data_IF_761039685276
#
_entry.id   IF_761039685276
#
_cell.length_a   1.000
_cell.length_b   1.000
_cell.length_c   1.000
_cell.angle_alpha   90.00
_cell.angle_beta   90.00
_cell.angle_gamma   90.00
#
_symmetry.space_group_name_H-M   'P 1'
#
loop_
_entity.id
_entity.type
_entity.pdbx_description
1 polymer ?
#
# COMPACT_ATOMS: atom_id res chain seq x y z
N UNK A 1 -5.00 13.69 -20.28
CA UNK A 1 -5.22 13.08 -18.88
C UNK A 1 -4.70 14.00 -17.84
N UNK A 2 -5.12 14.32 -16.57
CA UNK A 2 -4.83 14.40 -15.15
C UNK A 2 -4.42 13.43 -14.37
N UNK A 3 -3.69 13.28 -13.83
CA UNK A 3 -3.39 12.86 -12.56
C UNK A 3 -3.12 13.42 -11.44
N UNK A 4 -3.88 13.02 -10.06
CA UNK A 4 -3.48 13.25 -9.34
C UNK A 4 -3.00 12.63 -7.94
N UNK A 5 -1.71 12.61 -7.06
CA UNK A 5 -1.67 11.69 -6.25
C UNK A 5 -1.30 12.36 -4.88
N UNK A 6 -2.02 11.64 -4.11
CA UNK A 6 -1.58 12.26 -2.56
C UNK A 6 -1.65 11.19 -1.70
N UNK A 7 -0.06 11.59 -1.40
CA UNK A 7 0.74 11.38 -0.34
C UNK A 7 0.67 10.97 1.09
N UNK A 8 0.26 10.48 2.17
CA UNK A 8 0.17 10.59 2.89
C UNK A 8 0.98 10.52 4.37
N UNK A 9 1.37 10.89 5.31
CA UNK A 9 1.60 10.23 6.21
C UNK A 9 1.83 8.93 6.55
N UNK A 10 2.46 8.08 7.26
CA UNK A 10 2.98 6.33 7.53
C UNK A 10 1.61 6.13 8.71
N UNK A 11 1.42 5.06 8.55
CA UNK A 11 1.32 4.71 10.18
C UNK A 11 2.39 3.60 10.58
N UNK A 12 2.15 3.55 12.32
CA UNK A 12 3.33 3.15 12.62
C UNK A 12 4.53 4.21 12.89
N UNK A 13 4.36 5.38 12.86
CA UNK A 13 5.48 5.80 13.55
C UNK A 13 6.22 5.99 14.37
N UNK A 14 7.37 5.87 14.17
CA UNK A 14 8.63 5.57 15.61
C UNK A 14 8.07 6.70 16.80
N UNK A 15 7.54 7.79 16.36
CA UNK A 15 6.73 8.90 16.89
C UNK A 15 6.19 8.27 18.48
N UNK A 16 5.11 7.11 17.96
CA UNK A 16 4.35 6.57 19.09
C UNK A 16 3.25 6.79 18.70
N UNK A 17 2.12 5.99 19.07
CA UNK A 17 0.62 6.03 18.72
C UNK A 17 -0.36 7.12 19.04
N UNK A 18 0.13 8.66 20.00
CA UNK A 18 -0.13 9.90 19.80
C UNK A 18 -0.03 10.47 18.05
N UNK A 19 0.68 10.00 18.29
CA UNK A 19 1.22 10.69 16.72
C UNK A 19 0.77 10.29 15.52
N UNK A 20 0.25 9.06 15.47
CA UNK A 20 -0.43 7.94 14.64
C UNK A 20 -1.75 8.65 14.49
N UNK A 21 -2.61 8.82 15.70
CA UNK A 21 -3.58 9.33 15.87
C UNK A 21 -4.19 10.67 15.18
N UNK A 22 -3.42 11.85 14.84
CA UNK A 22 -2.98 12.74 14.80
C UNK A 22 -2.71 12.67 13.13
N UNK A 23 -1.68 11.81 12.38
CA UNK A 23 -1.78 11.46 11.20
C UNK A 23 -3.01 10.56 10.42
N UNK A 24 -3.79 10.18 11.46
CA UNK A 24 -4.98 9.82 10.99
C UNK A 24 -5.99 10.11 10.74
N UNK A 25 -6.45 11.28 11.96
CA UNK A 25 -7.25 12.68 11.79
C UNK A 25 -6.95 13.51 10.51
N UNK A 26 -5.34 13.87 10.01
CA UNK A 26 -5.40 14.20 9.01
C UNK A 26 -5.81 13.66 7.87
N UNK A 27 -5.38 12.57 7.82
CA UNK A 27 -5.81 11.60 6.43
C UNK A 27 -7.49 12.00 6.52
N UNK A 28 -7.64 11.54 7.41
CA UNK A 28 -9.57 11.71 7.24
C UNK A 28 -9.91 13.35 7.17
N UNK A 29 -9.79 14.39 7.63
CA UNK A 29 -10.11 16.23 7.62
C UNK A 29 -9.65 15.83 5.90
N UNK A 30 -8.70 15.47 5.57
CA UNK A 30 -8.00 15.75 4.02
C UNK A 30 -9.39 15.38 2.65
N UNK A 31 -9.30 13.69 3.57
CA UNK A 31 -10.09 12.97 2.12
C UNK A 31 -11.91 13.46 2.48
N UNK A 32 -12.47 14.75 3.61
CA UNK A 32 -13.42 14.52 4.15
C UNK A 32 -13.76 16.32 2.64
N UNK A 33 -12.48 16.56 2.16
CA UNK A 33 -12.57 17.44 1.29
C UNK A 33 -12.91 17.32 -0.48
N UNK A 34 -12.38 15.62 -0.66
CA UNK A 34 -12.35 14.90 -1.73
C UNK A 34 -13.66 14.85 -2.26
N UNK A 35 -13.94 15.15 -3.40
CA UNK A 35 -15.38 14.42 -4.11
C UNK A 35 -15.53 13.62 -4.52
N UNK A 36 -14.29 12.63 -4.89
CA UNK A 36 -13.86 11.84 -5.68
C UNK A 36 -12.43 11.19 -5.46
N UNK A 37 -12.64 9.92 -5.35
CA UNK A 37 -11.62 8.90 -5.48
C UNK A 37 -11.63 8.12 -6.36
N UNK A 38 -10.42 7.39 -7.37
CA UNK A 38 -9.96 6.80 -8.17
C UNK A 38 -9.71 5.40 -7.41
N UNK A 39 -8.82 5.50 -6.44
CA UNK A 39 -8.49 4.69 -6.26
C UNK A 39 -7.71 5.06 -4.92
N UNK A 40 -7.19 3.95 -4.09
CA UNK A 40 -6.70 3.61 -2.50
C UNK A 40 -5.22 3.05 -2.56
N UNK A 41 -3.96 3.48 -2.79
CA UNK A 41 -3.19 2.48 -2.81
C UNK A 41 -2.58 1.59 -1.05
N UNK A 42 -2.66 0.94 -0.87
CA UNK A 42 -2.09 0.68 0.61
C UNK A 42 -0.74 -0.10 0.38
N UNK A 43 0.63 0.34 0.94
CA UNK A 43 1.84 0.25 0.14
C UNK A 43 2.02 -0.91 1.57
N UNK A 44 2.85 -1.96 1.24
CA UNK A 44 2.85 -3.19 2.39
C UNK A 44 4.66 -3.27 1.46
N UNK A 45 5.63 -4.01 3.02
CA UNK A 45 6.87 -4.81 2.42
C UNK A 45 6.71 -6.32 2.33
N UNK A 46 6.64 -7.33 2.18
CA UNK A 46 6.34 -9.01 1.38
C UNK A 46 6.46 -9.53 2.77
N UNK A 47 7.63 -9.28 3.49
CA UNK A 47 8.03 -10.77 4.42
C UNK A 47 8.01 -9.57 5.67
N UNK A 48 6.52 -9.56 6.41
CA UNK A 48 6.32 -8.82 7.79
C UNK A 48 6.39 -9.90 8.67
N UNK A 49 6.77 -10.02 9.61
CA UNK A 49 6.41 -11.09 10.88
C UNK A 49 5.14 -11.29 11.45
N UNK A 50 4.67 -10.01 11.17
CA UNK A 50 3.48 -9.80 12.01
C UNK A 50 2.26 -8.25 11.94
N UNK A 51 1.29 -8.37 11.83
CA UNK A 51 0.90 -7.09 11.72
C UNK A 51 0.61 -5.92 12.91
N UNK A 52 1.43 -5.14 12.88
CA UNK A 52 0.74 -3.95 14.03
C UNK A 52 -0.65 -3.83 14.05
N UNK A 53 -1.01 -4.12 15.89
CA UNK A 53 -2.33 -3.95 16.55
C UNK A 53 -2.83 -2.77 15.76
N UNK A 54 -1.87 -1.62 15.50
CA UNK A 54 -2.51 -0.25 15.92
C UNK A 54 -2.86 0.13 14.36
N UNK A 55 -1.68 -0.45 13.36
CA UNK A 55 -1.90 -0.50 12.12
C UNK A 55 -3.10 -1.32 11.31
N UNK A 56 -3.35 -2.20 11.86
CA UNK A 56 -4.92 -2.89 12.05
C UNK A 56 -5.82 -2.20 12.25
N UNK A 57 -5.93 -1.42 13.18
CA UNK A 57 -7.24 -0.75 13.75
C UNK A 57 -7.02 0.82 12.81
N UNK A 58 -6.18 1.39 12.30
CA UNK A 58 -6.06 2.36 11.56
C UNK A 58 -6.63 2.01 9.82
N UNK A 59 -6.72 0.54 9.87
CA UNK A 59 -6.66 0.06 8.30
C UNK A 59 -8.29 -0.31 8.35
N UNK A 60 -8.82 -0.63 9.48
CA UNK A 60 -10.48 -0.75 9.64
C UNK A 60 -11.23 0.26 9.45
N UNK A 61 -10.51 1.63 10.44
CA UNK A 61 -11.45 2.71 10.55
C UNK A 61 -11.48 3.18 8.80
N UNK A 62 -10.38 3.20 8.14
CA UNK A 62 -10.10 3.71 6.93
C UNK A 62 -11.12 3.07 6.35
N UNK A 63 -11.26 1.94 5.88
CA UNK A 63 -12.13 1.33 5.50
C UNK A 63 -13.78 1.16 6.22
N UNK A 64 -14.21 1.91 7.16
CA UNK A 64 -15.41 1.89 7.92
C UNK A 64 -15.58 3.55 7.14
N UNK A 65 -14.75 4.39 7.16
CA UNK A 65 -14.70 5.81 6.30
C UNK A 65 -15.47 5.72 5.00
N UNK A 66 -14.54 4.60 4.62
CA UNK A 66 -14.99 4.71 2.99
C UNK A 66 -16.50 4.17 2.41
N UNK A 67 -16.59 3.44 3.07
CA UNK A 67 -18.00 2.45 3.12
C UNK A 67 -17.89 1.88 1.77
N UNK A 68 -18.61 0.94 1.36
CA UNK A 68 -19.15 -0.03 0.27
C UNK A 68 -18.50 0.46 -1.19
N UNK A 69 -18.78 1.44 -1.55
CA UNK A 69 -18.53 2.36 -2.30
C UNK A 69 -17.34 2.28 -3.45
N UNK A 70 -15.77 2.27 -2.40
CA UNK A 70 -14.75 2.24 -2.71
C UNK A 70 -13.99 1.21 -2.36
N UNK A 71 -14.32 0.17 -1.84
CA UNK A 71 -13.76 -0.79 -1.75
C UNK A 71 -13.49 -1.84 -2.79
N UNK A 72 -13.58 -1.32 -3.96
CA UNK A 72 -13.47 -1.93 -5.20
C UNK A 72 -12.17 -0.88 -5.77
N UNK A 73 -11.54 0.05 -5.22
CA UNK A 73 -10.98 0.95 -5.77
C UNK A 73 -9.69 0.92 -5.08
N UNK A 74 -8.94 -0.42 -4.11
CA UNK A 74 -8.26 -0.33 -3.64
C UNK A 74 -6.95 -1.29 -4.11
N UNK A 75 -5.82 -1.02 -4.04
CA UNK A 75 -5.36 -1.16 -4.82
C UNK A 75 -3.99 -1.81 -3.94
N UNK A 76 -3.79 -2.62 -3.46
CA UNK A 76 -2.81 -3.74 -2.67
C UNK A 76 -1.07 -3.29 -3.45
N UNK A 77 0.02 -2.46 -2.50
CA UNK A 77 1.00 -2.09 -3.51
C UNK A 77 2.53 -3.26 -2.48
N UNK A 78 3.28 -4.18 -2.86
CA UNK A 78 4.22 -5.15 -2.31
C UNK A 78 5.51 -4.21 -2.36
N UNK A 79 5.79 -3.05 -2.27
CA UNK A 79 7.40 -2.46 -2.37
C UNK A 79 8.51 -3.36 -1.90
N UNK A 80 9.70 -3.40 -2.16
CA UNK A 80 10.78 -4.48 -1.64
C UNK A 80 10.87 -5.60 -2.37
N UNK A 81 9.77 -5.58 -3.63
CA UNK A 81 9.57 -7.60 -3.73
C UNK A 81 10.57 -8.34 -3.92
N UNK A 82 12.05 -7.67 -4.48
CA UNK A 82 12.91 -8.07 -4.70
C UNK A 82 13.38 -9.26 -3.91
N UNK A 83 13.44 -9.09 -2.73
CA UNK A 83 13.98 -10.34 -1.77
C UNK A 83 12.56 -11.40 -2.21
N UNK A 84 11.43 -11.39 -2.09
CA UNK A 84 10.19 -12.43 -2.44
C UNK A 84 10.32 -12.83 -3.84
N UNK A 85 11.55 -12.75 -4.55
CA UNK A 85 11.35 -12.49 -6.06
C UNK A 85 9.51 -11.71 -6.91
N UNK A 86 9.63 -10.80 -6.34
CA UNK A 86 8.28 -10.28 -6.53
C UNK A 86 6.68 -10.64 -6.09
N UNK A 87 6.98 -11.77 -5.34
CA UNK A 87 5.77 -11.77 -4.60
C UNK A 87 5.54 -11.11 -3.14
N UNK A 88 4.20 -11.61 -2.91
CA UNK A 88 3.69 -11.04 -1.37
C UNK A 88 4.66 -11.27 -0.31
N UNK A 89 5.09 -12.25 -0.58
CA UNK A 89 5.90 -13.01 0.39
C UNK A 89 4.35 -13.20 1.74
N UNK A 90 5.50 -13.31 3.29
CA UNK A 90 4.99 -13.83 4.23
C UNK A 90 3.55 -12.65 4.96
N UNK A 91 3.93 -12.06 4.13
CA UNK A 91 2.34 -10.60 4.30
C UNK A 91 1.09 -11.07 3.72
N UNK A 92 1.26 -12.04 2.90
CA UNK A 92 -0.46 -12.22 1.74
C UNK A 92 -1.23 -12.87 2.68
N UNK A 93 -1.04 -13.96 3.44
CA UNK A 93 -1.57 -14.81 4.74
C UNK A 93 -2.00 -13.69 5.54
N UNK A 94 -1.02 -12.99 5.97
CA UNK A 94 -1.25 -12.03 7.47
C UNK A 94 -2.45 -10.89 7.00
N UNK A 95 -2.57 -10.20 5.75
CA UNK A 95 -3.42 -9.55 5.42
C UNK A 95 -5.09 -9.85 5.29
N UNK A 96 -4.86 -11.65 4.17
CA UNK A 96 -5.84 -12.03 3.76
C UNK A 96 -6.80 -12.48 5.76
N UNK A 97 -6.22 -13.14 6.09
CA UNK A 97 -6.54 -13.23 7.49
C UNK A 97 -7.41 -11.93 8.58
N UNK A 98 -6.93 -10.41 8.23
CA UNK A 98 -6.49 -9.46 8.82
C UNK A 98 -8.28 -8.79 7.67
N UNK A 99 -8.68 -9.33 6.54
CA UNK A 99 -9.60 -8.55 5.66
C UNK A 99 -10.78 -9.30 6.19
N UNK A 100 -10.34 -10.95 6.07
CA UNK A 100 -11.70 -11.87 6.52
C UNK A 100 -12.26 -11.58 8.25
N UNK A 101 -11.20 -10.69 8.31
CA UNK A 101 -12.03 -10.49 10.42
C UNK A 101 -12.58 -9.38 9.51
N UNK A 102 -12.66 -8.62 9.12
CA UNK A 102 -13.80 -7.10 8.93
C UNK A 102 -15.11 -7.54 9.05
N UNK A 103 -16.02 -6.76 9.93
CA UNK A 103 -17.18 -6.86 9.92
C UNK A 103 -18.06 -6.86 8.77
N UNK A 104 -17.87 -5.80 7.94
CA UNK A 104 -17.84 -5.60 5.78
C UNK A 104 -17.23 -6.62 5.59
N UNK A 105 -18.09 -7.43 4.42
CA UNK A 105 -17.63 -8.35 3.84
C UNK A 105 -16.49 -7.74 2.48
N UNK A 106 -15.58 -8.75 2.25
CA UNK A 106 -14.90 -8.99 1.33
C UNK A 106 -14.29 -7.55 0.38
N UNK A 107 -13.37 -7.34 1.32
CA UNK A 107 -12.40 -6.20 0.62
C UNK A 107 -11.63 -7.19 -0.47
N UNK A 108 -11.78 -7.13 -1.93
CA UNK A 108 -10.99 -7.61 -2.93
C UNK A 108 -9.75 -7.64 -2.75
N UNK A 109 -9.59 -8.75 -2.35
CA UNK A 109 -7.16 -8.69 -2.72
C UNK A 109 -6.71 -10.38 -3.53
N UNK A 110 -7.23 -9.54 -4.60
CA UNK A 110 -7.23 -10.46 -5.89
C UNK A 110 -5.84 -10.22 -6.46
N UNK A 111 -5.24 -10.79 -7.44
CA UNK A 111 -4.04 -10.97 -8.51
C UNK A 111 -4.36 -9.85 -9.28
N UNK A 112 -5.58 -8.96 -9.96
CA UNK A 112 -5.81 -7.94 -10.52
C UNK A 112 -5.36 -6.48 -9.96
N UNK A 113 -5.71 -6.70 -8.24
CA UNK A 113 -5.66 -5.59 -8.01
C UNK A 113 -4.11 -5.21 -6.54
N UNK A 114 -3.26 -6.55 -6.85
CA UNK A 114 -2.33 -6.21 -5.97
C UNK A 114 -0.98 -6.31 -7.14
N UNK A 115 -0.06 -5.40 -6.73
CA UNK A 115 1.10 -5.33 -7.25
C UNK A 115 2.11 -5.08 -6.64
N UNK A 116 3.55 -5.79 -7.36
CA UNK A 116 4.58 -5.86 -6.52
C UNK A 116 5.85 -5.15 -7.28
N UNK A 117 6.31 -4.50 -6.64
CA UNK A 117 7.72 -3.80 -7.06
C UNK A 117 8.75 -3.52 -6.21
N UNK A 118 9.51 -2.82 -6.98
CA UNK A 118 10.99 -2.69 -6.69
C UNK A 118 11.66 -1.60 -7.20
N UNK A 119 12.47 -1.02 -6.49
CA UNK A 119 12.88 0.77 -7.14
C UNK A 119 14.23 0.23 -8.28
N UNK A 120 14.65 -0.81 -7.67
CA UNK A 120 15.81 -1.45 -8.94
C UNK A 120 15.12 -1.89 -10.21
N UNK A 121 14.26 -2.33 -10.07
CA UNK A 121 13.76 -2.97 -11.28
C UNK A 121 12.78 -1.88 -12.34
N UNK A 122 12.27 -0.70 -11.70
CA UNK A 122 11.68 0.09 -12.17
C UNK A 122 12.78 1.29 -12.97
N UNK A 123 13.86 1.77 -12.27
CA UNK A 123 15.28 1.84 -12.46
C UNK A 123 15.75 1.60 -13.71
N UNK A 124 15.89 0.24 -13.68
CA UNK A 124 16.31 -0.57 -15.21
C UNK A 124 15.63 -1.02 -15.57
N UNK A 125 14.31 -0.50 -15.74
CA UNK A 125 13.11 -0.60 -17.56
C UNK A 125 13.07 1.06 -17.84
N UNK A 126 13.63 2.29 -16.42
CA UNK A 126 13.60 3.24 -17.42
C UNK A 126 14.64 4.05 -18.03
N UNK A 127 15.83 3.28 -17.62
CA UNK A 127 17.29 3.03 -18.56
C UNK A 127 17.04 2.57 -19.39
N UNK A 128 16.04 1.43 -19.59
CA UNK A 128 16.44 0.59 -20.77
C UNK A 128 15.56 1.85 -22.15
N UNK A 129 14.29 2.00 -21.90
CA UNK A 129 13.35 2.74 -21.92
C UNK A 129 14.65 4.59 -22.87
N UNK A 130 15.52 4.75 -21.92
CA UNK A 130 15.96 6.03 -21.89
C UNK A 130 17.29 5.70 -22.91
N UNK A 131 17.72 4.34 -23.64
CA UNK A 131 18.81 3.68 -23.89
C UNK A 131 20.23 3.71 -22.95
N UNK A 132 19.81 4.05 -22.26
CA UNK A 132 21.30 3.65 -21.01
C UNK A 132 21.51 2.13 -21.03
N UNK A 133 22.96 2.15 -21.44
CA UNK A 133 23.81 0.73 -21.72
C UNK A 133 24.16 0.82 -19.92
N UNK A 134 23.64 -0.47 -19.61
CA UNK A 134 24.37 -1.15 -17.91
C UNK A 134 25.30 -2.29 -18.25
N UNK A 135 26.29 -2.09 -17.44
CA UNK A 135 28.01 -2.97 -17.21
C UNK A 135 26.88 -3.87 -16.36
N UNK A 136 26.48 -5.36 -16.87
CA UNK A 136 26.25 -6.65 -16.17
C UNK A 136 27.25 -7.08 -14.81
N UNK A 137 28.64 -6.13 -14.93
CA UNK A 137 29.64 -6.38 -13.89
C UNK A 137 29.80 -5.34 -12.69
N UNK A 138 28.95 -4.28 -12.72
CA UNK A 138 29.19 -3.54 -12.05
C UNK A 138 27.61 -3.53 -11.05
N UNK A 139 27.86 -4.18 -9.92
CA UNK A 139 26.56 -3.82 -8.45
C UNK A 139 26.47 -2.38 -8.19
N UNK A 140 25.40 -2.35 -8.98
CA UNK A 140 24.91 -0.77 -8.39
C UNK A 140 24.10 -1.00 -7.29
#
# INVERSE_FOLDING_TARGET
>A
KKLRIIDTPGFGDTRGIDQDDLNMEGIFSFLHNINYLNGICLLFKPEVVQLNLYWQSCLIQLFDYFGENIVNNFIFCFTNARSTFFAQGNTRPLLKKLFESFPRKNIPFEKNNTFCFDSKAFRYLVAIRDSITFDLNKRH
#
